data_IF_902908443797
#
_entry.id   IF_902908443797
#
_cell.length_a   1.000
_cell.length_b   1.000
_cell.length_c   1.000
_cell.angle_alpha   90.00
_cell.angle_beta   90.00
_cell.angle_gamma   90.00
#
_symmetry.space_group_name_H-M   'P 1'
#
loop_
_entity.id
_entity.type
_entity.pdbx_description
1 polymer ?
#
# COMPACT_ATOMS: atom_id res chain seq x y z
N UNK A 1 -29.61 -15.90 24.65
CA UNK A 1 -28.04 -15.98 24.29
C UNK A 1 -27.33 -15.80 25.49
N UNK A 2 -26.20 -16.86 26.10
CA UNK A 2 -25.13 -17.24 27.24
C UNK A 2 -24.68 -15.64 26.74
N UNK A 3 -24.17 -15.42 27.93
CA UNK A 3 -23.11 -14.28 28.09
C UNK A 3 -21.79 -14.75 27.68
N UNK A 4 -21.53 -15.62 27.65
CA UNK A 4 -19.87 -16.10 27.36
C UNK A 4 -20.12 -16.34 25.42
N UNK A 5 -20.87 -16.54 24.76
CA UNK A 5 -21.65 -16.53 23.47
C UNK A 5 -21.14 -14.91 22.99
N UNK A 6 -21.76 -13.55 24.06
CA UNK A 6 -21.56 -12.71 23.41
C UNK A 6 -20.34 -11.80 23.35
N UNK A 7 -19.47 -12.32 24.73
CA UNK A 7 -18.25 -11.80 24.94
C UNK A 7 -17.13 -12.35 23.55
N UNK A 8 -17.51 -13.75 23.29
CA UNK A 8 -16.62 -14.19 22.56
C UNK A 8 -17.22 -13.86 20.98
N UNK A 9 -18.23 -12.81 20.96
CA UNK A 9 -18.41 -12.48 19.44
C UNK A 9 -17.71 -11.24 19.38
N UNK A 10 -18.03 -10.39 20.55
CA UNK A 10 -17.46 -8.60 20.80
C UNK A 10 -15.48 -9.25 20.44
N UNK A 11 -15.23 -10.15 21.30
CA UNK A 11 -14.10 -10.09 21.40
C UNK A 11 -13.36 -10.16 19.72
N UNK A 12 -13.94 -11.16 19.29
CA UNK A 12 -13.80 -11.42 17.88
C UNK A 12 -13.58 -9.97 16.94
N UNK A 13 -14.81 -8.96 16.89
CA UNK A 13 -15.03 -8.18 16.42
C UNK A 13 -13.77 -7.16 16.83
N UNK A 14 -14.11 -7.07 18.10
CA UNK A 14 -12.93 -5.81 18.56
C UNK A 14 -11.50 -6.58 17.64
N UNK A 15 -10.86 -8.27 17.66
CA UNK A 15 -9.75 -8.56 17.26
C UNK A 15 -10.03 -8.15 15.57
N UNK A 16 -11.29 -7.81 14.87
CA UNK A 16 -11.36 -7.76 13.33
C UNK A 16 -10.96 -6.24 13.16
N UNK A 17 -11.19 -5.40 14.58
CA UNK A 17 -11.30 -4.09 14.21
C UNK A 17 -9.74 -3.59 14.63
N UNK A 18 -9.23 -4.34 15.66
CA UNK A 18 -8.11 -4.13 15.85
C UNK A 18 -6.82 -4.28 14.51
N UNK A 19 -7.24 -5.67 13.68
CA UNK A 19 -6.12 -6.15 12.39
C UNK A 19 -6.87 -5.20 11.62
N UNK A 20 -7.79 -4.69 11.29
CA UNK A 20 -8.27 -3.38 10.70
C UNK A 20 -7.88 -2.23 10.98
N UNK A 21 -7.19 -1.69 12.27
CA UNK A 21 -6.95 -0.60 12.25
C UNK A 21 -5.71 0.33 11.50
N UNK A 22 -5.78 0.96 10.52
CA UNK A 22 -4.77 1.54 10.02
C UNK A 22 -3.80 2.48 10.52
N UNK A 23 -4.52 2.73 11.67
CA UNK A 23 -3.42 3.66 12.76
C UNK A 23 -1.88 3.13 12.96
N UNK A 24 -1.93 2.11 13.44
CA UNK A 24 -0.74 0.75 13.78
C UNK A 24 -0.05 0.92 12.99
N UNK A 25 -0.40 1.17 11.38
CA UNK A 25 0.47 1.03 10.25
C UNK A 25 0.83 2.06 9.20
N UNK A 26 1.03 3.17 10.03
CA UNK A 26 1.03 4.31 9.47
C UNK A 26 3.16 4.60 9.90
N UNK A 27 3.92 4.92 8.48
CA UNK A 27 5.09 5.60 8.66
C UNK A 27 5.23 6.89 8.24
N UNK A 28 5.70 8.15 8.99
CA UNK A 28 5.54 8.95 8.31
C UNK A 28 6.86 9.31 7.47
N UNK A 29 7.50 8.64 7.68
CA UNK A 29 8.55 8.31 6.83
C UNK A 29 8.20 8.62 5.26
N UNK A 30 8.96 9.81 4.47
CA UNK A 30 8.74 9.81 2.69
C UNK A 30 9.84 8.86 2.03
N UNK A 31 11.09 8.61 2.91
CA UNK A 31 11.69 7.57 2.63
C UNK A 31 11.85 6.41 3.26
N UNK A 32 12.99 5.31 2.38
CA UNK A 32 13.45 4.49 3.38
C UNK A 32 12.49 3.37 3.21
N UNK A 33 12.99 2.64 4.25
CA UNK A 33 12.61 0.76 3.77
C UNK A 33 11.56 0.17 4.73
N UNK A 34 10.19 -0.30 4.46
CA UNK A 34 9.04 -0.45 5.46
C UNK A 34 9.32 -2.15 5.26
N UNK A 35 8.70 -2.62 6.38
CA UNK A 35 8.51 -4.06 6.35
C UNK A 35 6.73 -4.37 6.40
N UNK A 36 5.82 -4.75 5.47
CA UNK A 36 4.75 -4.69 5.59
C UNK A 36 3.93 -6.15 4.93
N UNK A 37 3.10 -6.63 6.30
CA UNK A 37 2.55 -7.78 6.24
C UNK A 37 1.36 -8.11 5.43
N UNK A 38 1.36 -7.87 4.25
CA UNK A 38 0.16 -7.49 3.34
C UNK A 38 -0.86 -8.91 3.39
N UNK A 39 -0.95 -10.12 4.60
CA UNK A 39 -1.54 -11.08 4.64
C UNK A 39 -2.39 -11.03 5.84
N UNK A 40 -1.68 -10.21 6.76
CA UNK A 40 -1.63 -9.80 8.29
C UNK A 40 -3.23 -8.78 7.76
N UNK A 41 -2.38 -7.92 7.47
CA UNK A 41 -3.44 -6.09 7.22
C UNK A 41 -3.66 -5.98 5.74
N UNK A 42 -4.63 -5.71 5.46
CA UNK A 42 -4.83 -5.13 4.20
C UNK A 42 -4.91 -3.34 3.71
N UNK A 43 -4.15 -2.74 4.37
CA UNK A 43 -4.05 -1.16 4.57
C UNK A 43 -2.83 -1.00 4.88
N UNK A 44 -2.21 0.09 4.43
CA UNK A 44 -0.91 0.53 5.29
C UNK A 44 -0.75 2.36 4.73
N UNK A 45 -0.60 3.07 5.94
CA UNK A 45 -0.46 4.74 5.27
C UNK A 45 1.01 4.91 5.67
N UNK A 46 1.40 5.66 4.50
CA UNK A 46 2.71 6.16 4.46
C UNK A 46 2.66 7.73 4.29
N UNK A 47 3.68 8.19 4.73
CA UNK A 47 4.22 9.84 4.50
C UNK A 47 2.52 10.77 5.57
N UNK A 48 3.00 12.29 5.41
CA UNK A 48 1.99 12.55 6.20
C UNK A 48 1.57 14.02 5.43
N UNK A 49 0.60 14.78 5.40
CA UNK A 49 -0.18 15.73 4.93
C UNK A 49 -0.05 15.17 3.26
N UNK A 50 0.15 16.24 2.60
CA UNK A 50 0.45 16.34 0.84
C UNK A 50 0.60 15.45 0.22
N UNK A 51 1.77 14.53 1.24
CA UNK A 51 2.61 13.53 0.84
C UNK A 51 2.44 12.18 1.53
N UNK A 52 0.67 12.13 1.74
CA UNK A 52 0.67 10.79 2.86
C UNK A 52 0.07 9.76 1.35
N UNK A 53 0.13 8.83 1.32
CA UNK A 53 -0.48 8.03 0.93
C UNK A 53 -1.05 6.51 1.32
N UNK A 54 -2.38 6.36 1.41
CA UNK A 54 -3.32 5.31 2.14
C UNK A 54 -3.34 4.41 1.05
N UNK A 55 -2.48 3.09 1.34
CA UNK A 55 -2.41 1.64 -0.03
C UNK A 55 -3.44 0.66 0.64
N UNK A 56 -3.90 0.29 -0.07
CA UNK A 56 -4.60 -0.92 0.05
C UNK A 56 -3.96 -2.47 -0.43
N UNK A 57 -3.77 -3.57 0.13
CA UNK A 57 -2.89 -4.17 -0.84
C UNK A 57 -3.80 -5.98 -0.70
N UNK A 58 -3.63 -6.75 -1.13
CA UNK A 58 -4.28 -8.38 -0.67
C UNK A 58 -3.23 -9.22 -1.35
N UNK A 59 -3.32 -10.67 -1.09
CA UNK A 59 -2.44 -11.12 -1.62
C UNK A 59 -3.30 -11.91 -3.12
N UNK A 60 -2.58 -11.98 -4.11
CA UNK A 60 -2.41 -12.45 -5.54
C UNK A 60 -2.25 -13.79 -5.66
N UNK A 61 -1.10 -14.34 -5.02
CA UNK A 61 -0.24 -15.59 -5.73
C UNK A 61 0.94 -15.20 -4.68
N UNK A 62 1.93 -16.36 -5.00
CA UNK A 62 3.17 -16.83 -3.57
C UNK A 62 4.20 -15.54 -3.90
N UNK A 63 3.94 -15.18 -5.07
CA UNK A 63 5.17 -14.03 -5.35
C UNK A 63 4.18 -12.94 -5.58
N UNK A 64 3.02 -12.30 -5.32
CA UNK A 64 2.38 -11.31 -6.17
C UNK A 64 1.02 -10.93 -5.09
N UNK A 65 1.51 -9.30 -5.28
CA UNK A 65 0.34 -8.69 -4.78
C UNK A 65 -0.63 -7.90 -5.18
N UNK A 66 -2.16 -7.34 -4.88
CA UNK A 66 -2.41 -6.23 -5.88
C UNK A 66 -2.48 -5.41 -4.49
N UNK A 67 -2.33 -4.26 -5.81
CA UNK A 67 -2.47 -2.88 -4.77
C UNK A 67 -3.46 -2.01 -5.44
N UNK A 68 -4.28 -1.76 -4.66
CA UNK A 68 -5.67 -0.85 -4.95
C UNK A 68 -5.94 0.77 -4.83
N UNK A 69 -6.62 0.89 -5.91
CA UNK A 69 -6.88 2.90 -5.16
C UNK A 69 -7.90 2.82 -4.49
N UNK A 70 -8.42 1.69 -3.69
CA UNK A 70 -9.43 2.23 -2.90
C UNK A 70 -8.94 2.91 -1.67
N UNK A 71 -7.84 2.73 -1.30
CA UNK A 71 -7.27 3.16 -0.04
C UNK A 71 -7.67 4.65 0.27
N UNK A 72 -7.65 5.61 -0.96
CA UNK A 72 -7.31 6.68 -1.30
C UNK A 72 -6.33 7.39 -2.26
N UNK A 73 -5.52 6.28 -3.00
CA UNK A 73 -5.07 7.02 -4.06
C UNK A 73 -5.59 7.00 -5.62
N UNK A 74 -5.14 8.32 -6.30
CA UNK A 74 -5.98 8.38 -7.67
C UNK A 74 -5.43 7.40 -8.59
N UNK A 75 -3.90 7.31 -8.54
CA UNK A 75 -4.23 6.10 -9.48
C UNK A 75 -2.84 5.22 -9.07
N UNK A 76 -2.36 3.66 -9.92
CA UNK A 76 -1.47 2.66 -9.38
C UNK A 76 -0.87 2.76 -11.03
N UNK A 77 0.57 2.58 -11.07
CA UNK A 77 0.92 2.00 -12.26
C UNK A 77 2.18 1.22 -11.97
N UNK A 78 2.24 -0.03 -12.88
CA UNK A 78 3.38 -1.13 -13.23
C UNK A 78 4.31 -0.34 -12.98
N UNK A 79 6.00 -0.10 -13.15
CA UNK A 79 6.99 0.25 -13.35
C UNK A 79 7.92 -0.90 -14.22
N UNK A 80 7.35 -1.03 -15.49
CA UNK A 80 8.42 -2.66 -16.21
C UNK A 80 9.61 -1.74 -17.10
N UNK A 81 10.28 -1.06 -16.38
CA UNK A 81 11.56 -0.85 -16.93
C UNK A 81 12.46 -0.07 -15.49
N UNK A 82 13.53 -0.98 -15.66
CA UNK A 82 14.71 -0.37 -15.09
C UNK A 82 15.58 1.19 -14.70
N UNK A 83 15.34 1.64 -15.55
CA UNK A 83 15.45 3.05 -15.82
C UNK A 83 14.28 3.79 -15.99
N UNK A 84 13.52 4.25 -14.81
CA UNK A 84 13.07 5.70 -14.82
C UNK A 84 13.49 6.31 -14.42
N UNK A 85 13.32 7.70 -14.64
CA UNK A 85 13.39 9.06 -14.08
C UNK A 85 12.36 9.29 -13.38
N UNK A 86 12.62 10.10 -12.16
CA UNK A 86 11.41 11.07 -11.53
C UNK A 86 10.56 11.71 -12.63
N UNK A 87 10.81 12.30 -13.78
CA UNK A 87 10.32 13.03 -14.83
C UNK A 87 9.32 11.90 -15.79
N UNK A 88 9.66 10.76 -15.43
CA UNK A 88 8.79 9.29 -16.12
C UNK A 88 8.33 8.69 -15.79
N UNK A 89 8.27 8.85 -14.30
CA UNK A 89 7.44 7.59 -13.28
C UNK A 89 5.79 8.05 -13.19
N UNK A 90 5.31 9.22 -13.86
CA UNK A 90 4.00 9.50 -14.26
C UNK A 90 3.36 8.87 -15.57
N UNK A 91 4.50 8.49 -16.21
CA UNK A 91 3.91 7.89 -17.55
C UNK A 91 3.67 6.33 -17.32
N UNK A 92 3.55 5.70 -16.48
CA UNK A 92 3.23 4.15 -16.04
C UNK A 92 1.74 4.22 -15.50
N UNK A 93 1.40 5.39 -14.73
CA UNK A 93 -0.13 5.52 -13.78
C UNK A 93 -1.21 4.66 -14.96
N UNK A 94 -1.45 3.61 -14.73
CA UNK A 94 -3.13 3.44 -15.29
C UNK A 94 -4.34 3.94 -14.61
N UNK A 95 -5.66 4.07 -15.74
CA UNK A 95 -6.42 4.40 -14.99
C UNK A 95 -7.39 3.28 -14.20
N UNK A 96 -6.55 2.34 -14.11
CA UNK A 96 -7.34 0.76 -13.64
C UNK A 96 -7.45 0.99 -12.17
N UNK A 97 -7.81 0.27 -11.41
CA UNK A 97 -8.56 0.46 -10.04
C UNK A 97 -7.32 -0.55 -9.28
N UNK A 98 -6.43 -1.36 -9.89
CA UNK A 98 -5.61 -2.20 -9.71
C UNK A 98 -4.74 -2.87 -10.38
N UNK A 99 -3.27 -2.86 -9.15
CA UNK A 99 -2.17 -3.31 -10.58
C UNK A 99 -1.62 -4.77 -9.51
N UNK A 100 -0.85 -5.29 -10.05
CA UNK A 100 -0.34 -6.67 -9.56
C UNK A 100 0.80 -6.80 -9.65
N UNK A 101 1.45 -6.32 -9.01
CA UNK A 101 3.26 -6.18 -9.27
C UNK A 101 3.79 -7.47 -8.22
N UNK A 102 4.96 -8.36 -8.85
CA UNK A 102 5.45 -9.54 -8.82
C UNK A 102 6.65 -9.20 -7.76
N UNK A 103 7.27 -9.99 -6.73
CA UNK A 103 8.51 -9.88 -6.39
C UNK A 103 9.65 -9.25 -7.40
N UNK A 104 10.38 -8.48 -6.78
CA UNK A 104 11.08 -7.45 -7.85
C UNK A 104 10.69 -6.18 -8.25
N UNK A 105 9.34 -6.25 -8.73
CA UNK A 105 8.60 -5.09 -9.58
C UNK A 105 8.68 -4.23 -8.82
N UNK A 106 8.46 -3.02 -9.41
CA UNK A 106 7.99 -1.73 -8.72
C UNK A 106 6.40 -1.24 -9.17
N UNK A 107 6.16 -0.43 -7.90
CA UNK A 107 4.62 0.28 -8.69
C UNK A 107 4.81 1.90 -8.10
N UNK A 108 4.36 1.99 -9.14
CA UNK A 108 3.52 3.70 -8.99
C UNK A 108 2.36 4.04 -8.45
N UNK A 109 2.43 4.78 -7.26
CA UNK A 109 1.34 5.51 -6.59
C UNK A 109 1.07 6.70 -6.92
N UNK A 110 -0.04 7.29 -6.75
CA UNK A 110 -0.59 8.67 -7.12
C UNK A 110 -1.55 8.96 -5.95
N UNK A 111 -1.42 10.15 -4.94
CA UNK A 111 -2.15 10.19 -4.43
C UNK A 111 -3.44 11.29 -4.31
N UNK A 112 -4.52 11.21 -3.21
CA UNK A 112 -5.15 12.86 -4.19
C UNK A 112 -4.44 13.98 -3.96
N UNK A 113 -3.39 14.58 -3.96
CA UNK A 113 -2.64 15.89 -3.83
C UNK A 113 -1.61 16.07 -4.53
N UNK A 114 -1.85 14.81 -5.90
CA UNK A 114 -0.95 14.71 -7.04
C UNK A 114 0.78 14.12 -6.34
N UNK A 115 0.84 14.04 -5.15
CA UNK A 115 2.23 13.07 -4.80
C UNK A 115 2.68 12.36 -5.62
N UNK A 116 3.50 11.51 -5.74
CA UNK A 116 4.22 10.18 -6.39
C UNK A 116 4.65 9.76 -5.66
N UNK A 117 4.52 8.11 -5.30
CA UNK A 117 5.47 7.57 -4.76
C UNK A 117 5.67 6.41 -5.26
N UNK A 118 7.03 5.95 -5.18
CA UNK A 118 7.56 4.47 -5.88
C UNK A 118 7.62 2.90 -4.64
N UNK A 119 7.52 2.07 -5.09
CA UNK A 119 7.01 1.33 -3.97
C UNK A 119 8.05 0.16 -4.51
N UNK A 120 8.50 -0.86 -4.13
CA UNK A 120 9.07 -2.07 -4.67
C UNK A 120 8.68 -2.84 -3.95
N UNK A 121 8.01 -4.52 -4.23
CA UNK A 121 7.90 -5.29 -3.74
C UNK A 121 8.76 -6.09 -3.73
N UNK A 122 9.13 -6.48 -2.35
CA UNK A 122 10.69 -7.71 -1.86
C UNK A 122 9.63 -8.35 -0.79
N UNK A 123 9.99 -10.12 -1.13
CA UNK A 123 9.62 -11.14 -0.58
C UNK A 123 8.54 -11.43 0.03
N UNK A 124 8.05 -12.79 0.76
CA UNK A 124 6.69 -13.36 0.70
C UNK A 124 6.01 -12.30 1.83
N UNK A 125 7.09 -11.78 2.47
CA UNK A 125 6.10 -10.76 3.34
C UNK A 125 6.35 -9.20 2.94
N UNK A 126 5.41 -8.52 2.08
CA UNK A 126 5.58 -7.43 0.77
C UNK A 126 6.76 -6.33 1.84
N UNK A 127 7.80 -6.22 1.57
CA UNK A 127 8.89 -5.14 2.00
C UNK A 127 8.72 -4.11 0.85
N UNK A 128 8.06 -3.65 1.36
CA UNK A 128 7.90 -2.03 0.42
C UNK A 128 9.12 -0.72 0.82
N UNK A 129 9.96 -0.92 -0.20
CA UNK A 129 11.19 0.42 -0.45
C UNK A 129 10.49 1.61 -0.74
N UNK A 130 10.09 2.34 -0.14
CA UNK A 130 9.99 3.91 -0.28
C UNK A 130 10.98 4.96 -1.36
N UNK A 131 10.97 4.79 -1.90
CA UNK A 131 12.27 5.58 -2.88
C UNK A 131 12.04 7.17 -3.32
N UNK A 132 11.01 8.10 -3.05
CA UNK A 132 11.34 8.97 -3.24
C UNK A 132 9.44 9.30 -2.98
N UNK A 133 9.08 10.66 -2.88
CA UNK A 133 8.07 11.28 -3.06
C UNK A 133 8.71 12.55 -4.09
N UNK A 134 7.70 12.56 -5.44
CA UNK A 134 7.84 13.65 -6.15
C UNK A 134 6.23 14.79 -6.65
N UNK A 135 7.26 16.23 -6.41
CA UNK A 135 5.14 16.92 -6.54
C UNK A 135 5.09 16.14 -8.25
N UNK A 136 3.75 16.31 -8.52
CA UNK A 136 3.13 16.28 -9.73
C UNK A 136 3.76 17.54 -10.35
N UNK A 137 4.67 17.69 -11.53
CA UNK A 137 4.40 18.98 -12.32
C UNK A 137 3.37 19.01 -12.82
#
# INVERSE_FOLDING_TARGET
>A
IPISVVHKRAARLERIDVLKDSGNYANPALSGRVTFRYREHSGYTVGNGEYQFKIHFSGCSGNSVYVYTDGGLKAVGLITTSNFTPSTVDSFLTPGRTITPTVGQKAELLNSEGALCVLTIEESNVKLILNSTYPSM
#
